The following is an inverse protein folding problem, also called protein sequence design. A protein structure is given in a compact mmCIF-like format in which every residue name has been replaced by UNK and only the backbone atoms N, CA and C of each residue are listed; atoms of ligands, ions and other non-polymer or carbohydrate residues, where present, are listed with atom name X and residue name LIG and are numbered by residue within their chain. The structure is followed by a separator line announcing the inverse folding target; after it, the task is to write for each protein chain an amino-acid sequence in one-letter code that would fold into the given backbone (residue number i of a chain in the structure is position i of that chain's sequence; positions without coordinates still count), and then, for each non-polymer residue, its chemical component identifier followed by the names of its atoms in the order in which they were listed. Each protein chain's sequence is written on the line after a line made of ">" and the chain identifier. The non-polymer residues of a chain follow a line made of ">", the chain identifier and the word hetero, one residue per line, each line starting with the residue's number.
data_IF_599781281279
#
_entry.id   IF_599781281279
#
_cell.length_a   1.000
_cell.length_b   1.000
_cell.length_c   1.000
_cell.angle_alpha   90.00
_cell.angle_beta   90.00
_cell.angle_gamma   90.00
#
_symmetry.space_group_name_H-M   'P 1'
#
loop_
_entity.id
_entity.type
_entity.pdbx_description
1 polymer ?
#
# COMPACT_ATOMS: atom_id res chain seq x y z
N UNK A 1 -8.99 0.15 -5.76
CA UNK A 1 -9.09 1.38 -5.37
C UNK A 1 -8.81 1.43 -3.78
N UNK A 2 -9.32 0.74 -2.62
CA UNK A 2 -7.94 0.70 -1.81
C UNK A 2 -6.71 0.78 -1.84
N UNK A 3 -6.38 0.27 -2.82
CA UNK A 3 -4.40 0.04 -2.70
C UNK A 3 -3.92 1.49 -2.92
N UNK A 4 -5.28 1.94 -4.62
CA UNK A 4 -4.83 3.17 -4.92
C UNK A 4 -4.65 4.49 -3.98
N UNK A 5 -5.53 4.39 -3.45
CA UNK A 5 -6.23 5.40 -1.98
C UNK A 5 -4.93 4.99 -1.15
N UNK A 6 -4.30 3.91 -0.61
CA UNK A 6 -3.63 3.90 0.31
C UNK A 6 -2.63 4.53 -0.26
N UNK A 7 -1.75 4.22 -1.70
CA UNK A 7 -0.33 4.78 -2.33
C UNK A 7 -0.94 6.41 -2.69
N UNK A 8 -1.90 6.89 -2.89
CA UNK A 8 -1.75 8.35 -2.58
C UNK A 8 -1.90 8.75 -1.15
N UNK A 9 -2.38 8.32 -0.45
CA UNK A 9 -2.07 8.58 1.11
C UNK A 9 -0.62 8.83 1.41
N UNK A 10 0.30 7.45 0.93
CA UNK A 10 1.88 7.06 1.48
C UNK A 10 2.48 8.84 0.45
N UNK A 11 2.18 9.32 -0.90
CA UNK A 11 2.74 10.12 -1.49
C UNK A 11 2.24 11.06 -0.48
N UNK A 12 1.21 11.44 -0.24
CA UNK A 12 0.96 12.77 0.81
C UNK A 12 1.66 12.92 2.37
N UNK A 13 1.99 11.71 2.50
CA UNK A 13 2.92 11.50 3.89
C UNK A 13 4.34 11.82 3.67
N UNK A 14 4.96 11.24 2.52
CA UNK A 14 6.04 11.88 1.85
C UNK A 14 6.05 13.27 1.01
N UNK A 15 5.36 13.90 0.95
CA UNK A 15 5.46 15.59 0.53
C UNK A 15 5.26 16.39 1.84
N UNK A 16 4.70 15.79 2.94
CA UNK A 16 4.79 16.24 4.03
C UNK A 16 6.21 15.49 5.13
N UNK A 17 7.46 15.17 4.83
CA UNK A 17 8.10 14.81 5.65
C UNK A 17 8.15 13.26 6.46
N UNK A 18 6.84 12.94 5.83
CA UNK A 18 6.45 11.65 7.36
C UNK A 18 6.82 10.28 6.00
N UNK A 19 7.00 9.52 7.18
CA UNK A 19 7.54 8.39 6.58
C UNK A 19 6.42 7.64 7.04
N UNK A 20 5.93 6.21 5.95
CA UNK A 20 5.15 5.19 5.69
C UNK A 20 5.59 4.08 5.46
N UNK A 21 4.70 2.75 6.24
CA UNK A 21 5.18 1.34 6.13
C UNK A 21 4.18 0.64 5.32
N UNK A 22 3.54 0.20 4.47
CA UNK A 22 2.62 -1.11 4.17
C UNK A 22 3.20 -2.14 4.71
N UNK A 23 2.20 -2.69 6.11
CA UNK A 23 2.20 -3.48 6.90
C UNK A 23 1.36 -5.05 6.02
N UNK A 24 1.88 -5.95 5.50
CA UNK A 24 1.45 -6.78 4.45
C UNK A 24 0.34 -7.78 5.73
N UNK A 25 1.11 -7.89 6.69
CA UNK A 25 0.19 -8.95 7.96
C UNK A 25 -0.90 -8.61 8.57
N UNK A 26 -0.68 -6.88 8.48
CA UNK A 26 -2.23 -6.09 8.66
C UNK A 26 -4.00 -6.97 8.24
N UNK A 27 -3.32 -7.09 6.67
CA UNK A 27 -4.57 -7.65 5.58
C UNK A 27 -5.10 -8.89 6.65
N UNK A 28 -4.48 -9.85 7.30
CA UNK A 28 -4.77 -10.99 7.71
C UNK A 28 -5.96 -10.70 9.01
N UNK A 29 -6.20 -9.45 9.18
CA UNK A 29 -6.48 -9.51 10.37
C UNK A 29 -8.20 -9.91 10.18
N UNK A 30 -8.49 -10.86 10.86
CA UNK A 30 -9.99 -11.53 10.55
C UNK A 30 -10.49 -11.35 11.78
N UNK A 31 -10.27 -11.18 13.47
CA UNK A 31 -10.65 -11.12 14.15
C UNK A 31 -11.71 -10.18 14.51
N UNK A 32 -12.64 -10.48 15.00
CA UNK A 32 -13.74 -10.14 15.09
C UNK A 32 -14.37 -9.03 15.96
N UNK A 33 -13.45 -9.10 17.35
CA UNK A 33 -13.40 -8.34 18.71
C UNK A 33 -12.31 -6.90 18.08
N UNK A 34 -11.04 -7.49 17.15
CA UNK A 34 -10.61 -6.21 16.76
C UNK A 34 -11.57 -5.47 15.72
N UNK A 35 -11.83 -5.94 14.76
CA UNK A 35 -12.55 -5.06 13.70
C UNK A 35 -13.50 -4.23 14.60
N UNK A 36 -14.63 -5.11 15.92
CA UNK A 36 -15.27 -3.90 16.25
C UNK A 36 -14.77 -3.07 16.59
N UNK A 37 -13.87 -3.26 17.57
CA UNK A 37 -13.07 -2.13 18.14
C UNK A 37 -12.01 -0.81 17.01
N UNK A 38 -12.07 -1.13 15.66
CA UNK A 38 -11.36 0.01 15.17
C UNK A 38 -12.30 0.47 14.60
N UNK A 39 -13.78 0.34 14.76
CA UNK A 39 -15.00 0.83 13.89
C UNK A 39 -15.03 0.25 12.57
N UNK A 40 -14.57 -0.99 12.28
CA UNK A 40 -15.06 -1.33 10.98
C UNK A 40 -16.46 -1.81 10.88
N UNK A 41 -16.77 -1.48 9.23
CA UNK A 41 -18.34 -2.13 9.48
C UNK A 41 -18.38 -3.66 9.17
N UNK A 42 -19.28 -4.16 9.12
CA UNK A 42 -19.73 -5.26 9.14
C UNK A 42 -20.09 -5.52 7.75
N UNK A 43 -19.23 -7.24 7.26
CA UNK A 43 -18.96 -7.10 5.73
C UNK A 43 -18.08 -6.73 4.99
N UNK A 44 -16.99 -5.71 5.68
CA UNK A 44 -15.99 -5.45 4.85
C UNK A 44 -14.30 -5.89 5.77
N UNK A 45 -13.72 -5.49 4.54
CA UNK A 45 -12.29 -6.78 5.12
C UNK A 45 -11.50 -5.45 5.20
N UNK A 46 -9.86 -5.59 5.79
CA UNK A 46 -9.11 -4.61 5.89
C UNK A 46 -8.09 -4.86 4.67
N UNK A 47 -8.62 -3.66 3.38
CA UNK A 47 -7.40 -4.14 2.54
C UNK A 47 -6.19 -3.29 2.49
N UNK A 48 -5.74 -2.44 3.42
CA UNK A 48 -4.35 -2.84 3.67
C UNK A 48 -4.01 -2.02 5.27
N UNK A 49 -3.12 -2.38 5.94
CA UNK A 49 -2.68 -1.42 7.05
C UNK A 49 -1.13 -0.78 6.74
N UNK A 50 -1.36 0.60 7.46
CA UNK A 50 -0.07 1.45 7.01
C UNK A 50 0.14 2.10 8.28
N UNK A 51 1.43 2.35 8.19
CA UNK A 51 1.73 3.13 9.41
C UNK A 51 2.45 4.71 8.83
N UNK A 52 2.03 5.60 9.69
CA UNK A 52 3.06 6.72 9.34
C UNK A 52 3.58 7.35 10.28
N UNK A 53 4.32 8.23 10.29
CA UNK A 53 5.29 9.00 11.24
C UNK A 53 6.03 10.02 10.91
N UNK A 54 7.04 10.09 12.24
CA UNK A 54 8.27 11.04 11.50
C UNK A 54 8.92 10.31 11.68
N UNK A 55 10.43 9.57 10.35
CA UNK A 55 11.14 8.49 10.65
C UNK A 55 12.51 8.84 11.09
N UNK A 56 13.07 8.27 12.19
CA UNK A 56 14.29 8.45 12.74
C UNK A 56 15.32 8.77 11.37
N UNK A 57 15.15 7.41 10.50
CA UNK A 57 15.83 7.96 9.19
C UNK A 57 15.46 7.21 8.18
N UNK A 58 15.84 7.67 6.99
CA UNK A 58 15.31 7.02 5.50
C UNK A 58 16.11 5.75 4.92
N UNK A 59 15.66 5.02 5.00
CA UNK A 59 17.14 3.65 4.18
C UNK A 59 16.64 3.71 3.13
N UNK A 60 18.03 3.62 2.47
CA UNK A 60 18.23 3.62 0.93
C UNK A 60 17.27 2.31 -0.11
N UNK A 61 16.16 3.04 -0.93
CA UNK A 61 15.52 1.76 -1.52
C UNK A 61 16.71 0.60 -1.90
N UNK A 62 16.57 -0.91 -2.01
CA UNK A 62 16.90 -1.70 -2.52
C UNK A 62 17.44 -1.55 -3.94
N UNK A 63 17.73 -2.62 -4.24
CA UNK A 63 18.77 -2.55 -6.24
C UNK A 63 17.25 -3.10 -6.41
N UNK A 64 17.14 -2.39 -7.36
CA UNK A 64 16.11 -2.54 -8.31
C UNK A 64 16.36 -3.65 -8.90
N UNK A 65 15.54 -4.56 -9.65
CA UNK A 65 15.74 -5.98 -10.48
C UNK A 65 15.83 -5.54 -12.03
N UNK A 66 16.58 -5.85 -12.87
CA UNK A 66 16.64 -5.45 -13.99
C UNK A 66 15.24 -5.74 -14.60
N UNK A 67 14.82 -4.80 -15.54
CA UNK A 67 13.84 -4.74 -16.33
C UNK A 67 12.49 -5.37 -17.27
N UNK A 68 12.07 -6.26 -16.90
CA UNK A 68 11.47 -7.10 -17.67
C UNK A 68 10.46 -6.27 -18.88
N UNK A 69 11.51 -5.92 -19.97
CA UNK A 69 10.32 -5.59 -21.56
C UNK A 69 9.43 -5.87 -21.69
N UNK A 70 8.49 -5.92 -22.14
CA UNK A 70 6.96 -6.78 -22.88
C UNK A 70 7.36 -6.11 -23.95
N UNK A 71 6.70 -6.50 -24.64
CA UNK A 71 6.59 -6.04 -26.48
C UNK A 71 5.01 -5.87 -26.26
N UNK A 72 4.74 -4.79 -26.86
CA UNK A 72 3.32 -3.84 -26.91
C UNK A 72 2.93 -4.55 -28.92
N UNK A 73 2.14 -5.44 -28.31
CA UNK A 73 1.29 -5.78 -30.35
C UNK A 73 0.16 -5.06 -30.18
N UNK A 74 0.46 -4.29 -31.40
CA UNK A 74 -0.70 -3.51 -32.27
C UNK A 74 -0.76 -4.57 -32.62
N UNK A 75 -2.08 -5.22 -32.79
CA UNK A 75 -2.84 -6.10 -33.38
C UNK A 75 -2.70 -4.91 -34.70
N UNK A 76 -2.07 -5.40 -36.00
CA UNK A 76 -2.25 -4.41 -37.42
C UNK A 76 -3.39 -5.32 -38.00
N UNK A 77 -4.99 -4.40 -37.35
CA UNK A 77 -6.32 -5.06 -37.95
C UNK A 77 -5.96 -4.38 -39.13
N UNK A 78 -5.90 -5.54 -40.50
CA UNK A 78 -6.58 -6.00 -41.32
C UNK A 78 -8.27 -5.26 -41.79
#
# INVERSE_FOLDING_TARGET
>A
DCTSAVNYLMFAATARDLGTCWIGHGQAIKNQALKKEIGSPEGYQVAAAVIIGYPTSIPKPPKRNEPIIIKSIMSDNE
#
